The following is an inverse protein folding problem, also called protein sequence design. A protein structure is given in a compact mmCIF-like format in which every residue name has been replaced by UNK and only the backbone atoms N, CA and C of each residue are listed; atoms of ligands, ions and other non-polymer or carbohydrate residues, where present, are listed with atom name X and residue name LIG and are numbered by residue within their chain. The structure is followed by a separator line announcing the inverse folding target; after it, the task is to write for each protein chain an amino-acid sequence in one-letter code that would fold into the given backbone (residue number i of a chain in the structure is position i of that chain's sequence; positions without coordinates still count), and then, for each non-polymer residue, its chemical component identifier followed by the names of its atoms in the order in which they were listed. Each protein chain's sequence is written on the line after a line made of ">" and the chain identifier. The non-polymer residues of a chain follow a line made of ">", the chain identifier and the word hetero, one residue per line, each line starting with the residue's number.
data_IF_318741167185
#
_entry.id   IF_318741167185
#
_cell.length_a   1.000
_cell.length_b   1.000
_cell.length_c   1.000
_cell.angle_alpha   90.00
_cell.angle_beta   90.00
_cell.angle_gamma   90.00
#
_symmetry.space_group_name_H-M   'P 1'
#
loop_
_entity.id
_entity.type
_entity.pdbx_description
1 polymer ?
#
# COMPACT_ATOMS: atom_id res chain seq x y z
N UNK A 1 -11.43 2.18 2.84
CA UNK A 1 -9.69 1.59 2.43
C UNK A 1 -10.61 0.10 1.98
N UNK A 2 -10.75 -0.95 3.41
CA UNK A 2 -11.20 -2.20 2.93
C UNK A 2 -12.58 -2.38 1.67
N UNK A 3 -13.54 -0.81 1.49
CA UNK A 3 -14.19 -1.37 0.54
C UNK A 3 -13.64 -1.16 -1.08
N UNK A 4 -12.32 -0.48 -1.12
CA UNK A 4 -11.61 0.01 -2.06
C UNK A 4 -11.09 -1.41 -2.81
N UNK A 5 -10.86 -2.12 -1.87
CA UNK A 5 -10.00 -3.64 -2.03
C UNK A 5 -11.74 -4.55 -2.26
N UNK A 6 -12.33 -4.30 -1.26
CA UNK A 6 -13.67 -5.37 -1.88
C UNK A 6 -14.08 -5.04 -3.38
N UNK A 7 -13.91 -3.89 -3.97
CA UNK A 7 -14.94 -3.91 -5.73
C UNK A 7 -13.44 -4.41 -6.46
N UNK A 8 -12.52 -4.29 -5.89
CA UNK A 8 -10.81 -4.82 -7.06
C UNK A 8 -11.02 -6.21 -6.49
N UNK A 9 -11.43 -6.60 -5.55
CA UNK A 9 -11.99 -8.34 -5.82
C UNK A 9 -12.83 -9.05 -6.45
N UNK A 10 -13.74 -8.12 -6.69
CA UNK A 10 -14.91 -8.39 -7.95
C UNK A 10 -14.67 -8.20 -9.15
N UNK A 11 -13.59 -7.48 -9.58
CA UNK A 11 -13.13 -7.41 -11.08
C UNK A 11 -12.74 -8.74 -11.20
N UNK A 12 -12.84 -8.72 -12.81
CA UNK A 12 -12.29 -10.26 -13.46
C UNK A 12 -11.05 -10.27 -13.24
N UNK A 13 -10.20 -11.05 -13.25
CA UNK A 13 -8.87 -11.42 -13.57
C UNK A 13 -8.64 -11.13 -15.11
N UNK A 14 -7.16 -10.01 -14.67
CA UNK A 14 -6.62 -9.35 -15.48
C UNK A 14 -7.13 -8.39 -16.34
N UNK A 15 -7.95 -7.40 -15.43
CA UNK A 15 -9.25 -5.95 -15.37
C UNK A 15 -8.05 -5.11 -15.40
N UNK A 16 -6.92 -5.37 -14.48
CA UNK A 16 -5.87 -4.47 -13.59
C UNK A 16 -4.45 -4.91 -13.48
N UNK A 17 -4.09 -4.14 -14.15
CA UNK A 17 -2.05 -5.25 -14.32
C UNK A 17 -1.76 -5.22 -13.04
N UNK A 18 -0.79 -6.25 -13.31
CA UNK A 18 -0.68 -6.76 -11.72
C UNK A 18 0.48 -5.70 -11.23
N UNK A 19 1.32 -4.93 -11.64
CA UNK A 19 1.86 -4.51 -10.48
C UNK A 19 1.57 -2.83 -10.09
N UNK A 20 -0.10 -2.53 -10.51
CA UNK A 20 -0.57 -2.00 -10.48
C UNK A 20 -1.31 -1.63 -8.94
N UNK A 21 -1.40 -2.80 -8.37
CA UNK A 21 -1.74 -3.15 -6.75
C UNK A 21 -0.86 -2.62 -5.89
N UNK A 22 0.53 -2.90 -5.93
CA UNK A 22 1.50 -2.65 -4.79
C UNK A 22 1.45 -1.08 -5.13
N UNK A 23 1.74 -0.65 -6.61
CA UNK A 23 1.66 1.13 -6.83
C UNK A 23 1.21 1.58 -6.33
N UNK A 24 -0.40 1.42 -6.58
CA UNK A 24 -1.87 2.27 -5.97
C UNK A 24 -1.06 2.20 -4.28
N UNK A 25 -1.55 1.72 -3.90
CA UNK A 25 -0.95 0.71 -2.81
C UNK A 25 0.26 2.17 -1.86
N UNK A 26 1.14 1.71 -2.48
CA UNK A 26 2.44 2.51 -1.97
C UNK A 26 2.13 4.30 -2.33
N UNK A 27 1.15 4.16 -3.70
CA UNK A 27 1.22 6.03 -3.63
C UNK A 27 0.28 6.49 -2.71
N UNK A 28 -0.90 5.45 -2.26
CA UNK A 28 -1.97 5.92 -1.21
C UNK A 28 -1.12 6.55 0.52
N UNK A 29 -0.55 5.47 0.60
CA UNK A 29 0.35 5.58 2.15
C UNK A 29 1.28 6.63 1.57
N UNK A 30 2.54 6.99 0.69
CA UNK A 30 3.08 7.94 0.93
C UNK A 30 2.45 9.34 0.50
N UNK A 31 1.45 9.48 -0.48
CA UNK A 31 0.29 10.60 -0.74
C UNK A 31 -0.17 11.15 0.69
N UNK A 32 -0.46 10.03 1.60
CA UNK A 32 -0.99 9.98 2.87
C UNK A 32 -0.02 10.94 3.76
N UNK A 33 1.12 10.15 3.52
CA UNK A 33 2.00 10.57 4.26
C UNK A 33 2.73 11.90 4.26
N UNK A 34 2.89 12.69 2.94
CA UNK A 34 3.22 13.75 2.41
C UNK A 34 1.98 14.62 2.69
N UNK A 35 0.50 14.56 2.87
CA UNK A 35 -0.30 15.63 2.92
C UNK A 35 -0.42 15.67 4.78
N UNK A 36 -0.34 14.67 5.44
CA UNK A 36 -0.04 14.58 6.73
C UNK A 36 1.25 15.68 7.04
N UNK A 37 2.28 15.86 6.75
CA UNK A 37 3.46 16.40 6.77
C UNK A 37 3.42 17.73 6.66
N UNK A 38 2.74 18.12 5.56
CA UNK A 38 2.08 19.53 4.74
C UNK A 38 1.53 20.13 5.76
N UNK A 39 0.23 19.40 6.71
CA UNK A 39 -0.78 19.91 7.38
C UNK A 39 0.22 20.18 8.78
N UNK A 40 1.47 19.65 8.98
CA UNK A 40 1.96 19.74 10.70
C UNK A 40 1.05 18.55 11.12
N UNK A 41 0.54 17.76 10.80
CA UNK A 41 0.19 16.46 11.60
C UNK A 41 1.69 15.68 11.99
N UNK A 42 1.51 14.87 12.90
CA UNK A 42 2.41 13.81 13.17
C UNK A 42 2.08 12.70 12.41
N UNK A 43 3.19 12.10 11.51
CA UNK A 43 3.18 11.29 10.90
C UNK A 43 3.86 9.65 11.24
N UNK A 44 3.31 8.81 10.98
CA UNK A 44 4.38 7.49 11.79
C UNK A 44 5.18 7.48 10.67
N UNK A 45 6.29 6.98 11.11
CA UNK A 45 7.41 6.16 10.60
C UNK A 45 6.89 4.81 9.76
N UNK A 46 5.82 4.16 9.86
CA UNK A 46 5.52 3.10 9.84
C UNK A 46 4.83 3.30 8.28
N UNK A 47 4.28 4.48 7.88
CA UNK A 47 3.33 4.42 6.90
C UNK A 47 4.44 5.26 5.42
N UNK A 48 6.04 5.75 6.26
CA UNK A 48 6.63 5.94 5.32
C UNK A 48 7.39 4.75 4.60
N UNK A 49 7.80 3.82 5.50
CA UNK A 49 8.62 2.45 5.58
C UNK A 49 7.32 1.74 4.13
N UNK A 50 5.93 1.14 4.97
CA UNK A 50 5.05 0.63 4.17
C UNK A 50 4.62 0.87 2.85
N UNK A 51 4.17 2.67 3.01
CA UNK A 51 4.38 2.60 0.91
C UNK A 51 5.78 2.74 0.55
N UNK A 52 7.19 2.78 1.01
CA UNK A 52 8.34 2.57 0.04
C UNK A 52 8.52 1.10 -0.14
N UNK A 53 8.25 0.07 0.47
CA UNK A 53 7.95 -1.55 0.25
C UNK A 53 7.15 -1.75 -0.41
N UNK A 54 5.60 -0.91 -0.57
CA UNK A 54 5.13 -1.06 -1.80
C UNK A 54 5.62 -0.58 -2.94
N UNK A 55 6.04 0.58 -3.19
CA UNK A 55 6.54 1.02 -4.35
C UNK A 55 7.45 0.24 -4.75
N UNK A 56 8.27 -0.57 -4.19
CA UNK A 56 10.22 -1.43 -4.36
C UNK A 56 9.17 -2.34 -5.05
N UNK A 57 7.84 -2.96 -4.48
CA UNK A 57 7.28 -4.52 -4.63
C UNK A 57 6.06 -4.17 -6.36
N UNK A 58 6.23 -2.74 -6.23
CA UNK A 58 5.26 -2.31 -7.78
C UNK A 58 6.55 -2.30 -8.73
N UNK A 59 7.89 -1.97 -8.67
CA UNK A 59 8.89 -2.09 -9.52
C UNK A 59 9.58 -3.37 -9.72
N UNK A 60 9.94 -4.47 -8.40
CA UNK A 60 10.19 -5.90 -8.77
C UNK A 60 8.81 -6.79 -9.09
N UNK A 61 7.43 -6.37 -9.36
CA UNK A 61 6.33 -6.99 -9.97
C UNK A 61 6.86 -6.66 -11.11
N UNK A 62 6.81 -5.36 -12.08
CA UNK A 62 6.75 -4.86 -13.13
C UNK A 62 8.35 -5.54 -13.69
N UNK A 63 9.32 -5.84 -13.29
CA UNK A 63 10.35 -6.06 -14.06
C UNK A 63 11.19 -7.56 -13.62
N UNK A 64 10.75 -7.59 -12.27
CA UNK A 64 11.86 -8.92 -12.08
C UNK A 64 11.05 -10.28 -11.82
N UNK A 65 9.69 -10.25 -11.34
CA UNK A 65 8.63 -11.16 -11.14
C UNK A 65 7.28 -10.77 -11.30
N UNK A 66 6.92 -10.23 -12.74
CA UNK A 66 5.54 -9.85 -13.06
C UNK A 66 4.60 -10.95 -13.03
N UNK A 67 5.20 -12.25 -12.78
CA UNK A 67 4.12 -13.64 -12.53
C UNK A 67 3.12 -13.47 -11.15
N UNK A 68 4.02 -12.50 -10.04
CA UNK A 68 3.75 -12.84 -9.07
C UNK A 68 2.48 -12.36 -8.12
N UNK A 69 1.86 -12.50 -7.61
CA UNK A 69 0.88 -11.95 -7.14
C UNK A 69 0.72 -11.03 -5.30
N UNK A 70 0.96 -10.02 -6.08
CA UNK A 70 1.08 -8.93 -5.09
C UNK A 70 -0.07 -8.42 -4.18
N UNK A 71 -1.11 -8.55 -4.58
CA UNK A 71 -2.33 -8.26 -3.25
C UNK A 71 -2.61 -8.68 -2.37
N UNK A 72 -2.17 -9.96 -1.91
CA UNK A 72 -1.99 -10.26 -0.48
C UNK A 72 -1.15 -9.60 0.14
N UNK A 73 0.78 -9.34 -0.21
CA UNK A 73 1.36 -8.50 0.78
C UNK A 73 0.78 -7.34 0.45
N UNK A 74 0.22 -6.57 -0.13
CA UNK A 74 -0.21 -5.29 -0.40
C UNK A 74 -1.49 -5.43 0.53
N UNK A 75 -2.45 -5.92 0.87
CA UNK A 75 -3.00 -5.69 2.28
C UNK A 75 -2.72 -6.43 3.64
N UNK A 76 -1.14 -6.92 3.27
CA UNK A 76 -0.69 -7.28 4.87
C UNK A 76 0.61 -6.13 5.19
N UNK A 77 0.67 -5.42 4.11
CA UNK A 77 1.20 -4.25 4.26
C UNK A 77 0.38 -3.02 5.10
N UNK A 78 -0.62 -2.87 4.54
CA UNK A 78 -1.91 -2.10 4.74
C UNK A 78 -2.00 -2.52 6.44
N UNK A 79 -2.54 -3.49 6.89
CA UNK A 79 -3.02 -4.32 8.34
C UNK A 79 -1.25 -4.10 8.84
N UNK A 80 -0.23 -4.40 7.97
CA UNK A 80 0.69 -4.13 9.69
C UNK A 80 1.11 -2.51 9.42
N UNK A 81 0.87 -1.86 8.80
CA UNK A 81 1.07 0.06 9.31
C UNK A 81 0.03 0.40 10.41
N UNK A 82 -1.62 -0.48 9.88
CA UNK A 82 -2.52 0.23 10.87
C UNK A 82 -2.54 -0.59 11.98
N UNK A 83 -2.21 -1.98 12.09
CA UNK A 83 -1.53 -2.72 13.27
C UNK A 83 -0.69 -1.91 14.01
N UNK A 84 0.84 -1.79 13.57
CA UNK A 84 1.65 -1.03 14.49
C UNK A 84 0.69 0.33 14.36
N UNK A 85 0.58 1.17 13.77
CA UNK A 85 0.22 2.49 14.37
C UNK A 85 -0.90 2.53 15.29
N UNK A 86 -1.52 1.81 15.28
CA UNK A 86 -2.57 1.29 16.77
C UNK A 86 -2.15 1.00 17.79
N UNK A 87 -0.56 0.14 17.79
CA UNK A 87 -0.02 -0.55 19.01
C UNK A 87 0.96 0.91 19.21
N UNK A 88 1.90 1.68 18.68
CA UNK A 88 2.29 2.94 19.45
C UNK A 88 1.52 4.55 19.40
N UNK A 89 0.26 4.36 19.20
CA UNK A 89 -0.45 5.50 19.17
C UNK A 89 -0.16 6.32 18.70
N UNK A 90 0.44 6.15 17.50
CA UNK A 90 0.63 7.11 16.59
C UNK A 90 -0.10 7.01 15.21
N UNK A 91 -1.72 6.60 15.37
CA UNK A 91 -2.41 6.67 14.29
C UNK A 91 -4.56 7.02 15.54
#
# INVERSE_FOLDING_TARGET
>A
MVLVFGVIYFLPDGAIPAPFIPFAGGVILLGSGLYQYAKRWRVSPTTWIGGTILLIGAVANFTVMPNFDMYGVTLLTFAGVIGIGLLTNET
#
